data_IF_456055535284
#
_entry.id   IF_456055535284
#
_cell.length_a   1.000
_cell.length_b   1.000
_cell.length_c   1.000
_cell.angle_alpha   90.00
_cell.angle_beta   90.00
_cell.angle_gamma   90.00
#
_symmetry.space_group_name_H-M   'P 1'
#
loop_
_entity.id
_entity.type
_entity.pdbx_description
1 polymer ?
#
# COMPACT_ATOMS: atom_id res chain seq x y z
N UNK A 1 6.82 -9.82 4.03
CA UNK A 1 5.53 -9.08 4.25
C UNK A 1 5.26 -8.20 5.63
N UNK A 2 5.38 -7.47 5.83
CA UNK A 2 5.37 -6.80 7.55
C UNK A 2 3.64 -7.16 8.09
N UNK A 3 3.53 -7.29 8.78
CA UNK A 3 2.06 -7.67 9.40
C UNK A 3 1.79 -6.27 10.29
N UNK A 4 0.69 -5.75 10.00
CA UNK A 4 0.21 -4.57 10.82
C UNK A 4 -0.56 -4.69 12.31
N UNK A 5 0.18 -4.28 13.16
CA UNK A 5 -0.97 -4.18 14.44
C UNK A 5 -2.46 -3.31 13.99
N UNK A 6 -3.52 -3.73 13.95
CA UNK A 6 -4.62 -2.83 13.79
C UNK A 6 -5.16 -1.68 14.99
N UNK A 7 -4.90 -0.57 14.49
CA UNK A 7 -5.29 0.91 15.71
C UNK A 7 -6.69 0.28 16.00
N UNK A 8 -6.76 0.48 17.94
CA UNK A 8 -8.24 0.54 18.29
C UNK A 8 -8.67 1.77 18.17
N UNK A 9 -10.23 1.55 18.43
CA UNK A 9 -10.96 3.30 18.73
C UNK A 9 -11.56 3.38 20.03
N UNK A 10 -12.20 4.61 20.68
CA UNK A 10 -12.69 4.63 21.53
C UNK A 10 -14.53 4.47 20.86
N UNK A 11 -15.59 4.45 21.89
CA UNK A 11 -16.77 5.00 21.17
C UNK A 11 -16.82 6.33 21.03
N UNK A 12 -17.62 6.41 19.69
CA UNK A 12 -18.48 8.04 19.48
C UNK A 12 -19.42 7.64 18.95
N UNK A 13 -20.79 8.53 19.54
CA UNK A 13 -21.91 8.78 19.09
C UNK A 13 -21.98 9.61 18.02
N UNK A 14 -22.17 9.78 17.04
CA UNK A 14 -22.83 11.15 15.75
C UNK A 14 -23.56 11.05 16.20
N UNK A 15 -24.65 10.96 17.17
CA UNK A 15 -25.87 11.30 17.26
C UNK A 15 -26.31 12.50 18.50
N UNK A 16 -24.96 12.31 19.11
CA UNK A 16 -24.86 13.09 20.48
C UNK A 16 -24.08 14.38 20.08
N UNK A 17 -23.01 13.94 19.00
CA UNK A 17 -22.10 14.98 18.72
C UNK A 17 -22.47 15.90 17.35
N UNK A 18 -23.34 15.17 17.02
CA UNK A 18 -23.90 16.38 15.30
C UNK A 18 -25.25 16.34 15.45
N UNK A 19 -25.67 18.06 14.95
CA UNK A 19 -26.98 18.17 15.00
C UNK A 19 -27.32 18.90 13.65
N UNK A 20 -28.31 18.06 13.51
CA UNK A 20 -28.72 17.80 11.78
C UNK A 20 -29.39 19.12 12.01
N UNK A 21 -28.98 20.10 10.50
CA UNK A 21 -29.06 21.56 10.47
C UNK A 21 -29.81 21.40 9.16
N UNK A 22 -29.48 20.57 8.03
CA UNK A 22 -30.56 19.93 6.95
C UNK A 22 -32.11 20.73 7.42
N UNK A 23 -32.80 20.87 5.94
CA UNK A 23 -34.05 21.11 5.57
C UNK A 23 -35.09 20.01 5.94
N UNK A 24 -36.07 20.13 6.89
CA UNK A 24 -36.68 18.77 7.65
C UNK A 24 -35.93 17.69 8.49
N UNK A 25 -34.61 18.37 9.08
CA UNK A 25 -33.60 17.13 9.78
C UNK A 25 -33.44 15.95 8.53
N UNK A 26 -33.31 15.45 7.37
CA UNK A 26 -33.41 15.29 6.24
C UNK A 26 -31.76 13.70 6.56
N UNK A 27 -31.37 14.28 7.55
CA UNK A 27 -30.12 13.48 7.96
C UNK A 27 -30.10 12.92 9.38
N UNK A 28 -31.03 12.74 9.98
CA UNK A 28 -31.48 12.54 11.02
C UNK A 28 -30.84 10.46 11.37
N UNK A 29 -32.17 10.03 10.59
CA UNK A 29 -30.88 8.87 10.05
C UNK A 29 -29.89 8.38 9.59
N UNK A 30 -29.14 9.08 9.16
CA UNK A 30 -27.90 9.08 8.35
C UNK A 30 -26.74 9.08 9.55
N UNK A 31 -27.44 10.05 10.65
CA UNK A 31 -26.13 10.34 11.44
C UNK A 31 -26.14 9.07 12.51
N UNK A 32 -27.82 8.49 12.40
CA UNK A 32 -28.02 7.12 13.27
C UNK A 32 -27.33 5.91 12.83
N UNK A 33 -27.10 5.93 11.39
CA UNK A 33 -26.51 5.01 10.63
C UNK A 33 -24.58 5.01 10.73
N UNK A 34 -24.44 6.17 11.01
CA UNK A 34 -22.66 6.59 10.97
C UNK A 34 -22.17 6.15 12.05
N UNK A 35 -23.15 6.05 13.29
CA UNK A 35 -23.04 5.83 14.55
C UNK A 35 -23.19 3.86 15.20
N UNK A 36 -23.85 3.37 14.34
CA UNK A 36 -24.02 1.80 14.29
C UNK A 36 -22.85 1.85 13.33
N UNK A 37 -22.70 1.95 11.79
CA UNK A 37 -21.26 1.58 11.29
C UNK A 37 -19.79 1.70 11.64
N UNK A 38 -19.75 2.64 12.76
CA UNK A 38 -18.42 3.26 13.70
C UNK A 38 -18.46 2.14 14.62
N UNK A 39 -19.62 2.05 15.30
CA UNK A 39 -19.85 1.02 16.52
C UNK A 39 -19.51 -0.57 15.95
N UNK A 40 -19.84 -1.00 14.83
CA UNK A 40 -19.48 -2.20 14.40
C UNK A 40 -18.08 -1.87 14.04
N UNK A 41 -17.57 -1.29 13.38
CA UNK A 41 -15.99 -1.07 13.12
C UNK A 41 -15.06 -1.32 14.56
N UNK A 42 -15.65 -0.76 15.39
CA UNK A 42 -15.06 -0.48 16.93
C UNK A 42 -15.04 -2.02 17.57
N UNK A 43 -16.07 -2.64 17.10
CA UNK A 43 -16.49 -4.15 17.85
C UNK A 43 -15.49 -4.56 17.37
N UNK A 44 -15.10 -4.98 15.92
CA UNK A 44 -14.55 -6.15 14.61
C UNK A 44 -12.79 -5.73 15.50
N UNK A 45 -12.53 -4.45 15.32
CA UNK A 45 -11.25 -3.80 15.78
C UNK A 45 -10.32 -4.50 17.38
N UNK A 46 -11.73 -4.44 17.97
CA UNK A 46 -11.78 -4.79 19.77
C UNK A 46 -11.37 -6.18 19.49
N UNK A 47 -12.11 -7.33 18.77
CA UNK A 47 -12.04 -8.62 19.01
C UNK A 47 -11.23 -8.93 18.21
N UNK A 48 -10.27 -8.04 16.81
CA UNK A 48 -9.25 -8.40 16.02
C UNK A 48 -8.27 -8.50 17.02
N UNK A 49 -7.87 -7.34 18.07
CA UNK A 49 -7.25 -7.27 19.73
C UNK A 49 -7.02 -8.61 20.51
N UNK A 50 -7.93 -9.05 20.66
CA UNK A 50 -8.33 -10.20 21.60
C UNK A 50 -7.78 -11.55 21.22
N UNK A 51 -8.00 -11.42 19.90
CA UNK A 51 -7.52 -13.10 19.33
C UNK A 51 -6.42 -12.94 18.98
N UNK A 52 -5.62 -13.76 20.04
CA UNK A 52 -4.28 -14.21 19.69
C UNK A 52 -4.16 -15.54 19.42
N UNK A 53 -5.12 -16.59 19.32
CA UNK A 53 -4.97 -17.84 18.47
C UNK A 53 -6.08 -18.03 17.60
N UNK A 54 -6.66 -17.07 17.08
CA UNK A 54 -7.71 -17.44 15.86
C UNK A 54 -7.08 -17.12 14.73
N UNK A 55 -7.88 -17.25 13.66
CA UNK A 55 -7.56 -16.29 12.33
C UNK A 55 -8.07 -15.19 12.36
N UNK A 56 -7.94 -14.67 12.31
CA UNK A 56 -8.18 -12.86 12.14
C UNK A 56 -9.06 -12.63 10.48
N UNK A 57 -10.18 -12.50 11.18
CA UNK A 57 -11.21 -12.12 9.81
C UNK A 57 -10.55 -10.69 8.64
N UNK A 58 -9.69 -10.49 8.23
CA UNK A 58 -9.31 -9.33 7.94
C UNK A 58 -10.05 -8.67 6.31
N UNK A 59 -10.77 -9.74 5.98
CA UNK A 59 -12.06 -9.05 5.21
C UNK A 59 -13.06 -8.78 5.23
N UNK A 60 -13.64 -9.31 6.65
CA UNK A 60 -15.05 -8.63 7.37
C UNK A 60 -14.37 -7.07 7.69
N UNK A 61 -13.02 -6.89 8.30
CA UNK A 61 -12.76 -5.60 8.56
C UNK A 61 -12.61 -4.59 7.40
N UNK A 62 -12.14 -5.43 6.50
CA UNK A 62 -12.22 -4.27 5.64
C UNK A 62 -13.70 -3.98 4.83
N UNK A 63 -14.46 -4.68 4.71
CA UNK A 63 -15.74 -4.72 3.97
C UNK A 63 -16.44 -3.38 5.32
N UNK A 64 -16.14 -2.91 6.25
CA UNK A 64 -16.98 -3.01 7.42
C UNK A 64 -16.28 -1.34 7.59
N UNK A 65 -15.13 -1.46 7.05
CA UNK A 65 -14.03 -0.04 6.88
C UNK A 65 -15.03 0.65 5.70
N UNK A 66 -15.20 0.06 4.99
CA UNK A 66 -15.48 0.42 2.98
C UNK A 66 -17.34 0.88 3.42
N UNK A 67 -17.86 0.36 4.06
CA UNK A 67 -19.13 0.78 4.71
C UNK A 67 -19.62 2.15 5.40
N UNK A 68 -18.21 2.24 6.01
CA UNK A 68 -18.16 2.89 7.41
C UNK A 68 -17.74 4.75 6.46
N UNK A 69 -16.19 4.54 5.30
CA UNK A 69 -16.31 5.75 5.04
C UNK A 69 -17.06 6.50 4.18
N UNK A 70 -17.89 5.98 3.67
CA UNK A 70 -19.08 7.05 2.98
C UNK A 70 -19.86 7.65 3.90
N UNK A 71 -20.02 7.55 5.15
CA UNK A 71 -20.51 7.63 6.43
C UNK A 71 -20.07 9.22 6.96
N UNK A 72 -18.33 8.71 7.35
CA UNK A 72 -17.38 9.97 7.93
C UNK A 72 -17.64 11.18 6.99
N UNK A 73 -17.16 10.71 5.86
CA UNK A 73 -17.06 11.76 4.65
C UNK A 73 -18.37 12.61 4.62
N UNK A 74 -19.28 12.12 3.98
CA UNK A 74 -21.01 12.68 4.69
C UNK A 74 -20.79 13.68 5.62
N UNK A 75 -20.74 13.39 7.04
CA UNK A 75 -20.26 13.87 7.94
C UNK A 75 -19.19 15.46 7.88
N UNK A 76 -17.92 15.09 7.15
CA UNK A 76 -17.39 16.09 6.71
C UNK A 76 -17.81 17.11 5.86
N UNK A 77 -18.50 16.70 4.83
CA UNK A 77 -18.85 17.66 3.55
C UNK A 77 -19.88 18.37 4.27
N UNK A 78 -21.13 17.90 5.05
CA UNK A 78 -22.18 18.47 5.31
C UNK A 78 -21.75 19.28 6.66
N UNK A 79 -20.24 19.34 7.31
CA UNK A 79 -20.00 20.20 8.15
C UNK A 79 -19.52 21.12 7.77
N UNK A 80 -19.00 20.89 6.82
CA UNK A 80 -18.33 22.09 6.06
C UNK A 80 -19.26 23.20 5.03
N UNK A 81 -20.14 22.57 4.73
CA UNK A 81 -21.53 23.05 4.34
C UNK A 81 -22.38 23.61 5.09
N UNK A 82 -22.16 23.45 6.46
CA UNK A 82 -23.24 24.16 7.35
C UNK A 82 -24.25 23.01 7.56
N UNK A 83 -25.21 22.13 7.01
CA UNK A 83 -25.51 21.74 6.66
C UNK A 83 -26.41 20.42 8.08
N UNK A 84 -24.46 20.25 8.76
CA UNK A 84 -24.51 19.52 10.18
C UNK A 84 -23.78 20.29 10.90
N UNK A 85 -23.97 21.02 12.02
CA UNK A 85 -23.30 21.69 13.27
C UNK A 85 -22.83 20.38 14.02
N UNK A 86 -21.79 21.05 14.91
CA UNK A 86 -21.10 19.80 15.45
C UNK A 86 -21.58 20.30 17.20
N UNK A 87 -21.81 20.00 18.55
CA UNK A 87 -22.06 20.27 19.48
C UNK A 87 -20.54 19.78 20.59
N UNK A 88 -19.54 20.96 20.11
CA UNK A 88 -18.37 20.81 20.80
C UNK A 88 -16.92 20.46 19.59
N UNK A 89 -15.95 20.85 20.64
CA UNK A 89 -14.64 20.43 19.58
C UNK A 89 -14.90 18.55 19.50
N UNK A 90 -15.10 17.83 18.43
CA UNK A 90 -14.66 16.77 17.87
C UNK A 90 -13.67 15.76 18.15
N UNK A 91 -13.60 15.23 19.55
CA UNK A 91 -12.74 14.43 19.61
C UNK A 91 -12.53 12.74 19.53
N UNK A 92 -11.54 12.15 19.32
CA UNK A 92 -11.68 10.93 18.64
C UNK A 92 -10.44 10.01 19.11
N UNK A 93 -10.79 8.83 20.49
CA UNK A 93 -9.50 8.29 20.89
C UNK A 93 -9.41 7.17 19.71
N UNK A 94 -7.89 7.23 19.52
CA UNK A 94 -7.54 6.25 18.86
C UNK A 94 -6.15 5.83 19.23
N UNK A 95 -5.45 4.86 18.99
CA UNK A 95 -4.15 3.32 19.08
C UNK A 95 -3.39 3.95 18.16
N UNK A 96 -2.04 4.41 18.26
CA UNK A 96 -0.77 5.16 17.37
C UNK A 96 -0.44 3.34 17.49
N UNK A 97 -0.47 2.83 16.15
CA UNK A 97 0.22 1.66 16.16
C UNK A 97 2.06 1.58 15.64
N UNK A 98 2.33 3.02 15.24
CA UNK A 98 3.80 3.07 14.39
C UNK A 98 4.03 3.76 15.13
N UNK A 99 3.66 4.33 16.26
CA UNK A 99 4.54 4.98 17.46
C UNK A 99 5.93 4.60 18.01
N UNK A 100 6.97 4.50 18.36
CA UNK A 100 7.68 3.87 19.13
C UNK A 100 7.02 3.73 20.59
N UNK A 101 7.02 3.30 20.95
CA UNK A 101 6.76 2.84 22.64
C UNK A 101 7.74 1.28 23.05
N UNK A 102 8.19 2.28 24.34
CA UNK A 102 8.92 1.30 25.01
C UNK A 102 8.62 0.06 25.71
N UNK A 103 7.27 0.38 25.83
CA UNK A 103 6.22 -1.13 26.00
C UNK A 103 5.60 -1.65 24.78
N UNK A 104 5.39 -3.06 25.17
CA UNK A 104 4.41 -3.76 24.12
C UNK A 104 2.87 -3.30 24.02
N UNK A 105 2.78 -2.34 24.71
CA UNK A 105 1.24 -1.71 24.03
C UNK A 105 0.95 -0.12 23.50
N UNK A 106 0.17 -0.42 22.20
CA UNK A 106 0.74 1.24 21.78
C UNK A 106 -0.42 2.19 22.38
N UNK A 107 0.42 3.44 22.60
CA UNK A 107 -0.25 4.77 23.08
C UNK A 107 -1.81 5.02 22.44
N UNK A 108 -2.41 5.00 23.91
CA UNK A 108 -4.06 5.38 22.90
C UNK A 108 -3.41 7.26 23.15
N UNK A 109 -4.64 8.16 22.49
CA UNK A 109 -4.30 8.97 22.15
C UNK A 109 -5.86 9.90 21.80
N UNK A 110 -6.36 10.48 22.41
CA UNK A 110 -7.61 11.67 21.77
C UNK A 110 -7.30 12.52 20.97
N UNK A 111 -7.47 12.88 19.74
CA UNK A 111 -7.14 13.55 18.38
C UNK A 111 -8.27 14.16 17.89
N UNK A 112 -8.28 15.73 17.95
CA UNK A 112 -9.49 15.95 17.71
C UNK A 112 -9.91 16.28 15.77
N UNK A 113 -11.21 17.24 15.69
CA UNK A 113 -11.31 17.22 14.29
C UNK A 113 -12.05 15.93 14.11
N UNK A 114 -12.82 15.81 13.07
CA UNK A 114 -13.63 14.69 11.88
C UNK A 114 -12.59 14.35 11.25
N UNK A 115 -11.51 14.83 10.56
CA UNK A 115 -10.68 14.37 9.90
C UNK A 115 -9.50 13.59 10.71
N UNK A 116 -9.58 13.50 12.28
CA UNK A 116 -8.68 12.32 12.79
C UNK A 116 -9.05 11.11 12.40
N UNK A 117 -10.79 11.11 12.30
CA UNK A 117 -11.53 9.73 12.46
C UNK A 117 -11.36 9.17 11.28
N UNK A 118 -11.47 10.05 10.15
CA UNK A 118 -11.33 9.69 8.98
C UNK A 118 -9.78 9.34 8.33
N UNK A 119 -8.95 9.75 8.24
CA UNK A 119 -7.74 9.50 8.71
C UNK A 119 -6.77 8.18 9.03
N UNK A 120 -7.79 8.18 10.62
CA UNK A 120 -7.15 6.68 10.94
C UNK A 120 -8.22 5.80 10.03
N UNK A 121 -9.34 5.76 10.24
CA UNK A 121 -9.90 4.88 9.21
C UNK A 121 -9.83 4.37 7.93
N UNK A 122 -8.98 5.50 7.15
CA UNK A 122 -8.11 5.06 6.05
C UNK A 122 -6.73 4.66 5.92
N UNK A 123 -6.13 4.57 7.16
CA UNK A 123 -4.65 3.95 8.03
C UNK A 123 -5.20 2.56 8.30
N UNK A 124 -6.02 2.34 9.16
CA UNK A 124 -6.77 0.96 9.22
C UNK A 124 -6.73 0.32 7.91
N UNK A 125 -7.36 1.18 7.05
CA UNK A 125 -8.14 0.25 5.64
C UNK A 125 -6.70 -0.45 5.03
N UNK A 126 -5.85 0.95 4.97
CA UNK A 126 -4.48 0.11 4.57
C UNK A 126 -3.52 -0.75 5.11
N UNK A 127 -3.77 -1.08 6.64
CA UNK A 127 -3.13 -2.11 7.16
C UNK A 127 -3.89 -3.04 7.17
N UNK A 128 -5.38 -3.13 7.18
CA UNK A 128 -6.42 -4.10 6.85
C UNK A 128 -6.23 -4.98 5.57
N UNK A 129 -5.82 -4.30 4.50
CA UNK A 129 -5.48 -4.54 2.95
C UNK A 129 -4.38 -5.40 3.00
N UNK A 130 -3.24 -4.62 3.81
CA UNK A 130 -1.58 -5.61 3.70
C UNK A 130 -1.87 -6.59 4.41
N UNK A 131 -2.57 -6.90 5.81
CA UNK A 131 -2.99 -8.12 6.56
C UNK A 131 -3.75 -9.12 5.84
N UNK A 132 -4.41 -8.96 4.99
CA UNK A 132 -5.63 -9.64 4.03
C UNK A 132 -4.25 -10.10 3.57
N UNK A 133 -3.42 -9.16 2.45
CA UNK A 133 -2.48 -9.64 1.41
C UNK A 133 -1.41 -10.88 2.34
N UNK A 134 -1.27 -10.44 3.56
CA UNK A 134 -0.55 -11.53 4.37
C UNK A 134 -0.70 -12.66 4.42
N UNK A 135 -2.00 -12.65 5.23
CA UNK A 135 -2.54 -14.06 5.38
C UNK A 135 -3.12 -15.26 3.82
N UNK A 136 -3.03 -14.14 2.93
CA UNK A 136 -3.22 -15.16 1.43
C UNK A 136 -1.91 -15.25 0.70
N UNK A 137 -0.79 -14.94 1.08
CA UNK A 137 0.58 -15.32 0.88
C UNK A 137 1.18 -16.27 1.46
N UNK A 138 0.49 -16.39 2.78
CA UNK A 138 1.44 -17.47 3.90
C UNK A 138 0.54 -18.47 3.68
N UNK A 139 -1.03 -18.26 3.41
CA UNK A 139 -1.70 -19.30 2.76
C UNK A 139 -1.97 -20.33 1.58
N UNK A 140 -0.70 -19.86 0.47
CA UNK A 140 -0.51 -20.20 -0.04
C UNK A 140 0.91 -21.36 -0.29
N UNK A 141 1.73 -21.52 1.01
CA UNK A 141 2.96 -21.85 1.28
C UNK A 141 4.07 -21.83 0.23
N UNK A 142 4.99 -22.86 0.53
CA UNK A 142 6.30 -22.96 -0.78
C UNK A 142 5.72 -23.67 -1.51
N UNK A 143 5.02 -23.09 -2.52
CA UNK A 143 3.87 -24.40 -3.39
C UNK A 143 5.17 -24.81 -4.69
N UNK A 144 6.13 -24.04 -5.13
CA UNK A 144 6.86 -23.73 -5.71
C UNK A 144 7.87 -25.00 -5.58
N UNK A 145 8.29 -25.25 -4.20
CA UNK A 145 9.10 -26.02 -3.71
C UNK A 145 8.56 -27.74 -3.80
N UNK A 146 6.67 -27.96 -4.27
CA UNK A 146 7.00 -28.88 -4.08
C UNK A 146 6.65 -29.80 -5.70
N UNK A 147 7.29 -30.71 -5.55
CA UNK A 147 7.56 -31.70 -6.50
C UNK A 147 6.70 -31.99 -7.41
N UNK A 148 5.38 -32.96 -6.44
CA UNK A 148 3.80 -33.32 -6.79
C UNK A 148 3.15 -32.58 -7.32
N UNK A 149 3.50 -30.94 -7.19
CA UNK A 149 2.31 -30.31 -7.64
C UNK A 149 2.00 -29.88 -8.95
N UNK A 150 0.74 -30.02 -9.65
CA UNK A 150 0.53 -30.22 -11.25
C UNK A 150 0.39 -28.71 -11.27
N UNK A 151 0.26 -28.72 -12.83
CA UNK A 151 0.07 -27.40 -13.38
C UNK A 151 -0.71 -26.58 -13.20
N UNK A 152 -2.39 -27.25 -12.90
CA UNK A 152 -3.68 -26.70 -12.45
C UNK A 152 -3.22 -26.11 -11.02
N UNK A 153 -2.91 -26.85 -9.91
CA UNK A 153 -2.82 -26.51 -8.73
C UNK A 153 -1.90 -25.17 -8.49
N UNK A 154 -0.80 -24.93 -9.04
CA UNK A 154 0.54 -23.92 -9.45
C UNK A 154 -0.19 -22.77 -9.63
N UNK A 155 -1.07 -22.64 -11.14
CA UNK A 155 -2.10 -21.39 -11.29
C UNK A 155 -2.57 -21.44 -10.49
N UNK A 156 -3.45 -21.98 -9.71
CA UNK A 156 -4.45 -21.50 -9.23
C UNK A 156 -4.20 -21.12 -7.69
N UNK A 157 -2.49 -21.39 -7.13
CA UNK A 157 -2.33 -20.80 -6.12
C UNK A 157 -0.99 -19.26 -6.70
N UNK A 158 -0.77 -19.33 -8.31
CA UNK A 158 -0.47 -17.80 -8.82
C UNK A 158 -1.51 -17.20 -8.48
N UNK A 159 -2.98 -17.44 -9.15
CA UNK A 159 -4.35 -16.69 -9.07
C UNK A 159 -4.17 -15.88 -7.53
N UNK A 160 -4.07 -17.08 -6.28
CA UNK A 160 -4.13 -16.63 -4.58
C UNK A 160 -3.13 -15.12 -4.95
N UNK A 161 -1.93 -15.60 -5.36
CA UNK A 161 -0.61 -14.69 -5.03
C UNK A 161 -1.13 -13.25 -6.28
N UNK A 162 -1.92 -13.27 -6.83
CA UNK A 162 -2.46 -11.73 -7.90
C UNK A 162 -3.37 -11.33 -6.91
N UNK A 163 -4.29 -12.05 -6.18
CA UNK A 163 -5.46 -11.45 -5.40
C UNK A 163 -4.59 -10.77 -4.33
N UNK A 164 -3.77 -11.16 -3.48
CA UNK A 164 -2.45 -10.78 -2.90
C UNK A 164 -1.88 -9.28 -3.41
N UNK A 165 -1.64 -9.52 -4.20
CA UNK A 165 -0.70 -8.33 -4.99
C UNK A 165 -1.49 -7.21 -5.02
N UNK A 166 -3.34 -7.38 -5.38
CA UNK A 166 -3.88 -6.56 -5.67
C UNK A 166 -4.34 -5.58 -4.50
N UNK A 167 -4.41 -6.50 -3.21
CA UNK A 167 -4.45 -6.17 -2.03
C UNK A 167 -3.31 -4.79 -1.75
N UNK A 168 -2.52 -5.51 -1.89
CA UNK A 168 -0.92 -4.17 -1.90
C UNK A 168 -1.27 -2.98 -2.53
N UNK A 169 -1.60 -2.92 -3.90
CA UNK A 169 -1.83 -2.08 -4.89
C UNK A 169 -2.38 -1.10 -4.12
N UNK A 170 -3.80 -1.41 -3.72
CA UNK A 170 -5.10 -0.86 -3.39
C UNK A 170 -4.24 0.31 -1.82
N UNK A 171 -3.48 -0.79 -1.34
CA UNK A 171 -2.83 -0.53 0.34
C UNK A 171 -2.18 0.91 -0.28
N UNK A 172 -1.31 0.88 -1.12
CA UNK A 172 -0.48 1.71 -1.63
C UNK A 172 -1.53 3.06 -2.26
N UNK A 173 -2.21 2.90 -2.96
CA UNK A 173 -3.25 4.01 -3.13
C UNK A 173 -4.14 4.72 -2.11
N UNK A 174 -4.28 3.60 -1.51
CA UNK A 174 -5.10 4.09 0.78
C UNK A 174 -4.10 5.09 0.96
N UNK A 175 -2.64 4.61 1.19
CA UNK A 175 -1.85 5.51 1.58
C UNK A 175 -1.18 6.99 1.37
N UNK A 176 -1.18 6.89 -0.53
CA UNK A 176 -0.74 8.02 -1.35
C UNK A 176 -2.44 8.93 -1.11
N UNK A 177 -3.40 8.46 -1.15
CA UNK A 177 -4.58 9.12 -0.59
C UNK A 177 -4.21 10.34 0.57
N UNK A 178 -4.58 8.98 1.24
CA UNK A 178 -4.12 9.89 2.92
C UNK A 178 -3.36 10.78 3.47
N UNK A 179 -1.62 10.59 2.59
CA UNK A 179 -0.58 11.49 2.39
C UNK A 179 -0.78 12.56 1.84
N UNK A 180 -1.33 12.53 0.63
CA UNK A 180 -1.61 13.71 -0.34
C UNK A 180 -2.55 14.23 -0.10
N UNK A 181 -3.60 13.74 -0.13
CA UNK A 181 -5.02 14.76 0.13
C UNK A 181 -5.71 14.90 1.66
N UNK A 182 -5.73 13.98 2.50
CA UNK A 182 -6.44 13.80 3.67
C UNK A 182 -5.93 14.89 4.82
N UNK A 183 -4.72 14.24 5.17
CA UNK A 183 -3.70 15.02 6.15
C UNK A 183 -3.36 16.45 5.70
N UNK A 184 -2.96 17.32 4.09
CA UNK A 184 -2.81 18.72 3.88
C UNK A 184 -4.61 18.74 4.53
N UNK A 185 -5.56 18.58 3.39
CA UNK A 185 -6.98 19.19 3.73
C UNK A 185 -6.98 19.11 5.34
N UNK A 186 -6.75 18.22 6.22
CA UNK A 186 -6.55 18.63 7.99
C UNK A 186 -5.84 19.86 8.02
N UNK A 187 -5.50 20.02 7.91
CA UNK A 187 -4.19 21.17 8.44
C UNK A 187 -4.56 22.56 8.10
N UNK A 188 -5.80 22.78 6.98
CA UNK A 188 -6.02 23.94 6.54
C UNK A 188 -7.68 23.75 6.95
N UNK A 189 -8.36 22.82 7.26
CA UNK A 189 -9.73 22.71 7.48
C UNK A 189 -10.11 23.44 9.03
N UNK A 190 -11.38 24.29 8.95
CA UNK A 190 -11.74 24.98 10.40
C UNK A 190 -12.24 23.94 11.65
N UNK A 191 -10.90 23.91 12.43
CA UNK A 191 -11.20 22.91 13.60
C UNK A 191 -10.06 22.25 14.00
N UNK A 192 -8.84 22.31 13.73
CA UNK A 192 -7.28 22.00 13.98
C UNK A 192 -7.53 23.22 15.03
N UNK A 193 -7.20 22.06 16.40
CA UNK A 193 -6.42 22.46 17.67
C UNK A 193 -5.05 23.22 17.18
N UNK A 194 -4.59 24.33 17.34
CA UNK A 194 -3.72 24.78 17.32
C UNK A 194 -2.92 24.23 18.52
N UNK A 195 -1.42 23.92 17.94
CA UNK A 195 -0.53 22.91 18.34
C UNK A 195 -0.72 21.25 18.74
N UNK A 196 -1.48 20.71 18.09
CA UNK A 196 -1.45 19.48 18.09
C UNK A 196 -0.89 18.56 17.72
N UNK A 197 0.21 17.62 17.90
CA UNK A 197 1.05 17.36 17.54
C UNK A 197 0.69 15.92 16.63
N UNK A 198 0.59 16.07 15.60
CA UNK A 198 0.08 14.09 15.25
C UNK A 198 1.22 13.24 15.63
N UNK A 199 0.56 11.72 15.67
CA UNK A 199 1.53 11.27 15.58
C UNK A 199 2.10 10.54 14.48
N UNK A 200 3.16 9.62 14.40
CA UNK A 200 3.70 9.70 13.13
C UNK A 200 3.06 8.57 12.49
N UNK A 201 2.09 7.87 12.63
CA UNK A 201 1.04 7.42 12.07
C UNK A 201 0.35 8.40 11.13
N UNK A 202 0.19 9.64 11.39
CA UNK A 202 -0.88 10.51 10.97
C UNK A 202 0.02 11.17 10.07
N UNK A 203 1.67 11.46 9.88
CA UNK A 203 2.02 11.83 9.26
C UNK A 203 2.45 11.44 7.77
N UNK A 204 2.78 12.92 7.06
CA UNK A 204 2.76 12.26 5.24
C UNK A 204 3.42 12.07 4.86
N UNK A 205 5.01 11.55 5.90
CA UNK A 205 6.22 11.10 5.63
C UNK A 205 6.09 9.70 5.76
N UNK A 206 5.77 8.90 6.53
CA UNK A 206 4.79 7.98 7.41
C UNK A 206 4.21 7.21 6.41
N UNK A 207 3.16 7.81 6.18
CA UNK A 207 1.75 7.31 4.79
C UNK A 207 2.58 7.43 3.59
N UNK A 208 3.64 8.22 3.05
CA UNK A 208 4.00 7.98 1.61
C UNK A 208 5.55 6.86 1.47
N UNK A 209 6.06 6.29 3.10
CA UNK A 209 6.64 5.47 3.11
C UNK A 209 6.00 3.94 3.34
N UNK A 210 5.11 3.84 3.70
CA UNK A 210 4.13 2.88 3.56
C UNK A 210 3.27 2.79 2.10
N UNK A 211 2.99 4.08 1.51
CA UNK A 211 2.32 3.18 0.40
C UNK A 211 3.61 2.68 -0.77
N UNK A 212 5.27 3.21 -0.39
CA UNK A 212 6.23 2.84 -1.09
C UNK A 212 6.79 1.25 -0.52
N UNK A 213 6.51 0.95 0.88
CA UNK A 213 6.64 -0.38 1.53
C UNK A 213 5.07 -1.18 0.61
N UNK A 214 4.42 -1.10 0.87
CA UNK A 214 2.91 -1.57 0.10
C UNK A 214 3.52 -1.78 -1.16
N UNK A 215 3.71 -1.26 -2.21
CA UNK A 215 4.10 -1.18 -3.53
C UNK A 215 5.61 -2.19 -3.91
N UNK A 216 6.64 -2.05 -2.79
CA UNK A 216 7.23 -3.10 -2.92
C UNK A 216 7.72 -4.45 -2.34
N UNK A 217 6.37 -4.34 -1.60
CA UNK A 217 5.64 -5.63 -1.08
C UNK A 217 5.10 -6.66 -2.02
N UNK A 218 4.18 -5.66 -3.43
CA UNK A 218 3.49 -6.08 -4.29
C UNK A 218 4.46 -6.62 -5.30
N UNK A 219 5.66 -5.82 -5.55
CA UNK A 219 6.57 -6.09 -6.55
C UNK A 219 7.30 -7.84 -6.50
N UNK A 220 7.80 -7.47 -4.67
CA UNK A 220 8.04 -9.15 -4.69
C UNK A 220 7.19 -10.04 -4.53
N UNK A 221 5.86 -9.93 -4.46
CA UNK A 221 4.96 -11.41 -5.12
C UNK A 221 5.03 -11.21 -6.67
N UNK A 222 5.26 -10.30 -7.09
CA UNK A 222 5.46 -10.44 -8.88
C UNK A 222 6.35 -11.57 -9.18
N UNK A 223 7.59 -11.31 -8.27
CA UNK A 223 8.68 -11.61 -8.83
C UNK A 223 8.66 -13.09 -8.68
N UNK A 224 8.09 -13.39 -7.46
CA UNK A 224 7.86 -14.89 -6.68
C UNK A 224 7.12 -15.59 -7.75
N UNK A 225 5.92 -15.13 -8.45
CA UNK A 225 5.22 -15.64 -9.67
C UNK A 225 5.39 -15.74 -10.47
N UNK A 226 6.59 -14.58 -11.11
CA UNK A 226 7.29 -14.89 -12.17
C UNK A 226 8.27 -15.79 -12.44
N UNK A 227 9.09 -16.00 -10.99
CA UNK A 227 9.86 -17.47 -10.72
C UNK A 227 8.94 -18.63 -10.35
N UNK A 228 7.82 -18.93 -10.24
CA UNK A 228 7.17 -19.90 -9.86
C UNK A 228 7.66 -21.59 -10.86
N UNK A 229 7.47 -20.66 -12.10
CA UNK A 229 7.59 -22.42 -13.14
C UNK A 229 9.47 -22.72 -12.89
N UNK A 230 10.52 -21.96 -13.25
CA UNK A 230 11.74 -22.07 -13.12
C UNK A 230 12.73 -22.82 -11.73
N UNK A 231 11.44 -22.52 -10.50
CA UNK A 231 11.56 -22.64 -8.91
C UNK A 231 11.45 -24.00 -8.92
N UNK A 232 10.06 -24.09 -9.36
CA UNK A 232 9.43 -26.01 -9.62
C UNK A 232 10.75 -26.81 -10.59
N UNK A 233 11.51 -25.96 -11.90
CA UNK A 233 12.11 -26.92 -12.55
C UNK A 233 13.25 -27.15 -11.71
N UNK A 234 13.79 -26.29 -11.02
CA UNK A 234 15.55 -26.07 -10.54
C UNK A 234 15.08 -27.17 -8.97
N UNK A 235 13.98 -27.91 -8.81
CA UNK A 235 14.22 -28.49 -7.87
C UNK A 235 14.59 -29.98 -7.98
N UNK A 236 15.00 -29.97 -9.14
CA UNK A 236 15.63 -31.58 -9.87
C UNK A 236 16.85 -30.77 -9.96
N UNK A 237 17.74 -30.13 -11.07
CA UNK A 237 19.22 -29.81 -11.06
C UNK A 237 18.59 -28.06 -10.51
N UNK A 238 19.40 -27.84 -9.06
CA UNK A 238 19.23 -26.85 -8.29
C UNK A 238 20.95 -26.06 -8.84
N UNK A 239 21.23 -24.83 -9.52
CA UNK A 239 22.15 -23.94 -9.44
C UNK A 239 22.31 -24.37 -11.08
N UNK A 240 23.82 -23.82 -11.84
CA UNK A 240 23.94 -23.84 -13.21
C UNK A 240 23.77 -24.73 -13.91
N UNK A 241 23.44 -25.28 -15.45
CA UNK A 241 23.08 -23.80 -16.37
C UNK A 241 21.11 -23.28 -15.45
N UNK A 242 21.09 -22.24 -16.05
CA UNK A 242 19.77 -21.93 -15.41
C UNK A 242 18.25 -22.95 -16.41
N UNK A 243 17.14 -23.37 -15.94
CA UNK A 243 16.40 -24.05 -16.90
C UNK A 243 15.26 -23.23 -17.67
N UNK A 244 15.35 -23.53 -18.41
CA UNK A 244 14.26 -23.08 -20.00
C UNK A 244 13.48 -22.48 -19.55
N UNK A 245 12.81 -22.95 -18.60
CA UNK A 245 11.54 -22.03 -17.80
C UNK A 245 11.78 -20.53 -17.34
N UNK A 246 13.40 -20.65 -16.62
CA UNK A 246 13.89 -19.55 -16.29
C UNK A 246 13.69 -17.70 -16.80
N UNK A 247 13.48 -17.05 -16.26
CA UNK A 247 13.08 -15.47 -16.83
C UNK A 247 14.02 -14.62 -16.86
N UNK A 248 14.27 -13.70 -17.97
CA UNK A 248 15.63 -13.45 -18.17
C UNK A 248 16.56 -12.30 -16.78
N UNK A 249 17.64 -13.25 -16.77
CA UNK A 249 18.22 -12.27 -15.37
C UNK A 249 18.26 -11.14 -14.89
N UNK A 250 18.50 -10.34 -16.59
CA UNK A 250 18.62 -9.04 -16.33
C UNK A 250 17.57 -8.19 -15.89
N UNK A 251 16.28 -9.40 -16.40
CA UNK A 251 14.78 -8.54 -16.01
C UNK A 251 14.64 -8.62 -14.55
N UNK A 252 14.92 -9.62 -13.76
CA UNK A 252 14.77 -9.87 -12.41
C UNK A 252 15.81 -9.15 -11.45
N UNK A 253 17.28 -8.51 -12.21
CA UNK A 253 18.16 -7.59 -11.46
C UNK A 253 17.34 -6.37 -10.96
N UNK A 254 16.82 -6.13 -12.29
CA UNK A 254 16.23 -4.79 -12.21
C UNK A 254 14.93 -4.59 -11.36
N UNK A 255 14.15 -5.44 -11.49
CA UNK A 255 12.67 -5.48 -10.35
C UNK A 255 13.14 -5.59 -9.11
N UNK A 256 14.10 -6.29 -8.75
CA UNK A 256 14.69 -6.20 -7.41
C UNK A 256 15.28 -5.17 -6.84
N UNK A 257 16.01 -4.68 -7.77
CA UNK A 257 16.86 -3.65 -7.49
C UNK A 257 15.59 -2.06 -7.12
N UNK A 258 14.76 -2.18 -8.49
CA UNK A 258 13.66 -1.34 -7.69
C UNK A 258 12.40 -1.61 -5.88
N UNK A 259 12.57 -2.72 -5.80
CA UNK A 259 12.80 -3.39 -4.47
C UNK A 259 13.03 -2.24 -3.32
N UNK A 260 14.13 -2.83 -3.85
CA UNK A 260 15.57 -2.16 -2.76
C UNK A 260 15.56 -0.22 -2.49
N UNK A 261 15.12 -0.20 -3.67
CA UNK A 261 15.28 1.68 -4.00
C UNK A 261 13.65 1.93 -3.14
N UNK A 262 12.90 1.36 -3.40
CA UNK A 262 11.46 1.90 -2.89
C UNK A 262 11.53 1.50 -1.10
N UNK A 263 12.17 0.20 -0.86
CA UNK A 263 12.44 0.33 0.85
C UNK A 263 13.29 0.77 1.58
N UNK A 264 14.56 1.49 1.05
CA UNK A 264 15.15 2.60 1.27
C UNK A 264 14.82 3.74 1.18
N UNK A 265 14.21 4.37 -0.03
CA UNK A 265 13.19 5.35 0.29
C UNK A 265 12.11 5.37 1.38
N UNK A 266 11.19 4.92 1.21
CA UNK A 266 10.29 4.45 2.73
C UNK A 266 11.50 4.23 3.80
N UNK A 267 12.10 3.53 4.25
CA UNK A 267 12.91 4.21 5.64
C UNK A 267 13.59 5.23 5.69
N UNK A 268 13.89 6.12 4.79
CA UNK A 268 14.40 8.00 4.65
C UNK A 268 13.20 8.47 5.05
N UNK A 269 12.03 8.02 4.79
CA UNK A 269 10.69 8.81 4.87
C UNK A 269 10.39 8.65 5.77
N UNK A 270 10.07 7.33 6.48
CA UNK A 270 9.54 7.29 8.02
C UNK A 270 10.39 7.63 9.15
N UNK A 271 12.20 7.74 8.48
CA UNK A 271 13.11 8.60 9.80
C UNK A 271 13.11 10.07 9.54
N UNK A 272 12.45 10.87 8.76
CA UNK A 272 12.27 12.08 8.59
C UNK A 272 12.18 12.51 9.79
N UNK A 273 11.40 11.78 10.34
CA UNK A 273 11.16 12.80 11.63
C UNK A 273 11.37 12.15 13.15
N UNK A 274 12.48 11.62 12.91
CA UNK A 274 13.70 11.42 13.97
C UNK A 274 13.21 9.82 14.30
N UNK A 275 14.20 9.12 14.53
CA UNK A 275 14.44 7.81 14.15
C UNK A 275 13.94 7.22 15.73
N UNK A 276 13.99 7.80 16.74
CA UNK A 276 13.13 7.41 17.93
C UNK A 276 11.51 7.44 17.97
N UNK A 277 10.70 8.14 17.09
CA UNK A 277 9.43 8.92 16.98
C UNK A 277 8.75 7.45 16.48
N UNK A 278 9.38 6.28 15.34
CA UNK A 278 8.68 5.06 14.71
C UNK A 278 9.11 4.09 14.96
N UNK A 279 8.38 2.62 14.98
CA UNK A 279 8.86 1.45 15.68
C UNK A 279 9.83 0.69 15.49
N UNK A 280 10.42 0.31 16.01
CA UNK A 280 11.72 0.12 15.99
C UNK A 280 11.70 -1.34 14.97
N UNK A 281 10.42 -1.97 14.94
CA UNK A 281 10.21 -3.31 14.33
C UNK A 281 9.81 -2.86 12.42
N UNK A 282 9.18 -1.87 12.53
CA UNK A 282 8.84 -1.12 10.97
C UNK A 282 10.52 -0.59 10.14
N UNK A 283 11.09 -0.08 10.87
CA UNK A 283 12.35 0.74 10.59
C UNK A 283 13.40 -0.54 10.32
N UNK A 284 13.18 -2.07 11.23
CA UNK A 284 14.13 -3.33 10.62
C UNK A 284 13.61 -3.59 9.80
N UNK A 285 12.25 -3.85 9.73
CA UNK A 285 11.83 -4.50 8.46
C UNK A 285 12.22 -3.53 7.17
N UNK A 286 12.02 -2.22 6.96
CA UNK A 286 12.41 -1.50 5.97
C UNK A 286 14.10 -2.06 5.29
N UNK A 287 14.76 -1.68 6.62
CA UNK A 287 16.06 -1.94 6.37
C UNK A 287 16.27 -3.93 5.91
N UNK A 288 16.02 -4.43 6.46
CA UNK A 288 16.48 -5.71 6.01
C UNK A 288 15.64 -6.46 4.78
N UNK A 289 14.42 -5.86 3.90
CA UNK A 289 14.02 -6.04 3.17
C UNK A 289 15.03 -5.11 1.94
N UNK A 290 15.14 -4.27 1.82
CA UNK A 290 16.19 -3.23 1.02
C UNK A 290 17.53 -3.90 1.24
N UNK A 291 18.07 -4.47 1.94
CA UNK A 291 19.39 -5.13 1.90
C UNK A 291 19.41 -6.94 1.01
N UNK A 292 18.52 -7.26 1.19
CA UNK A 292 17.78 -8.40 1.03
C UNK A 292 16.98 -8.52 -0.53
N UNK A 293 16.92 -7.05 -1.04
CA UNK A 293 16.69 -7.43 -2.57
C UNK A 293 17.86 -6.40 -3.18
N UNK A 294 18.28 -5.81 -2.24
CA UNK A 294 20.40 -5.45 -3.13
C UNK A 294 20.90 -6.79 -3.45
N UNK A 295 21.08 -7.57 -2.33
CA UNK A 295 21.78 -8.81 -2.75
C UNK A 295 20.99 -9.86 -4.02
N UNK A 296 19.91 -10.13 -3.91
CA UNK A 296 19.09 -10.39 -5.08
C UNK A 296 19.57 -9.88 -6.37
N UNK A 297 19.46 -8.57 -6.04
CA UNK A 297 19.47 -7.65 -7.54
C UNK A 297 21.10 -8.32 -8.20
N UNK A 298 22.06 -7.86 -7.15
CA UNK A 298 23.71 -8.32 -7.26
C UNK A 298 23.33 -9.92 -7.66
N UNK A 299 22.90 -10.81 -7.04
CA UNK A 299 22.76 -12.60 -7.42
C UNK A 299 22.16 -12.33 -8.92
N UNK A 300 20.89 -11.84 -9.45
CA UNK A 300 21.20 -11.72 -10.55
C UNK A 300 21.35 -11.14 -11.46
N UNK A 301 21.99 -9.97 -11.43
CA UNK A 301 23.25 -9.15 -12.41
C UNK A 301 24.99 -10.65 -12.31
N UNK A 302 24.98 -11.34 -11.20
CA UNK A 302 26.02 -12.34 -11.80
C UNK A 302 25.81 -13.43 -12.27
N UNK A 303 24.65 -13.70 -11.78
CA UNK A 303 24.15 -14.99 -12.97
C UNK A 303 23.56 -15.03 -14.74
N UNK A 304 23.56 -13.13 -14.95
CA UNK A 304 23.31 -12.65 -16.34
C UNK A 304 24.82 -12.85 -16.78
N UNK A 305 25.98 -12.20 -16.15
CA UNK A 305 27.21 -11.93 -16.59
C UNK A 305 27.81 -13.83 -16.51
N UNK A 306 27.23 -14.38 -15.81
CA UNK A 306 27.69 -15.78 -15.50
C UNK A 306 27.10 -16.58 -17.12
N UNK A 307 25.95 -16.07 -17.22
CA UNK A 307 25.24 -17.70 -18.25
C UNK A 307 25.44 -16.68 -19.75
N UNK A 308 25.30 -15.64 -19.99
CA UNK A 308 25.09 -14.52 -21.03
C UNK A 308 26.57 -14.07 -21.54
N UNK A 309 27.02 -13.40 -20.34
CA UNK A 309 28.69 -12.69 -20.82
C UNK A 309 29.08 -13.32 -21.03
N UNK A 310 29.16 -14.71 -21.53
CA UNK A 310 30.57 -15.60 -22.15
C UNK A 310 31.66 -15.38 -21.42
N UNK A 311 32.85 -15.54 -22.16
CA UNK A 311 34.25 -15.74 -21.55
C UNK A 311 34.92 -14.35 -20.56
N UNK A 312 34.23 -13.11 -21.19
CA UNK A 312 34.85 -11.82 -21.09
C UNK A 312 34.14 -11.16 -19.91
N UNK A 313 33.60 -11.61 -19.22
CA UNK A 313 32.22 -11.78 -18.49
C UNK A 313 32.25 -12.46 -17.30
N UNK A 314 32.87 -13.40 -16.65
CA UNK A 314 33.33 -14.43 -16.00
C UNK A 314 34.27 -13.78 -14.70
N UNK A 315 34.95 -12.58 -14.65
CA UNK A 315 35.45 -11.63 -13.78
C UNK A 315 33.89 -11.40 -12.92
N UNK A 316 33.39 -10.29 -13.81
CA UNK A 316 31.82 -9.80 -13.54
C UNK A 316 31.03 -10.59 -12.86
N UNK A 317 31.00 -11.87 -13.39
CA UNK A 317 30.04 -12.93 -12.19
C UNK A 317 30.32 -12.93 -10.75
N UNK A 318 31.31 -13.47 -10.67
CA UNK A 318 32.28 -14.06 -9.84
C UNK A 318 32.24 -12.40 -8.54
N UNK A 319 32.34 -11.40 -8.88
CA UNK A 319 32.32 -10.04 -8.39
C UNK A 319 30.79 -9.94 -7.76
N UNK A 320 29.73 -9.45 -8.51
CA UNK A 320 28.57 -9.47 -8.06
C UNK A 320 27.87 -11.21 -7.16
N UNK A 321 28.38 -11.72 -7.76
CA UNK A 321 28.30 -12.92 -6.80
C UNK A 321 28.63 -12.91 -5.23
N UNK A 322 30.00 -12.15 -4.88
CA UNK A 322 30.78 -11.71 -3.85
C UNK A 322 29.74 -10.81 -3.33
N UNK A 323 29.56 -9.55 -3.88
CA UNK A 323 28.78 -8.76 -3.42
C UNK A 323 27.30 -9.35 -2.55
N UNK A 324 26.71 -9.93 -3.52
CA UNK A 324 25.15 -10.92 -3.17
C UNK A 324 25.86 -11.59 -1.77
N UNK A 325 26.90 -12.32 -1.76
CA UNK A 325 27.37 -13.26 -1.00
C UNK A 325 27.17 -12.42 0.93
N UNK A 326 28.18 -11.60 0.74
CA UNK A 326 28.52 -10.39 1.76
C UNK A 326 27.20 -9.70 2.40
N UNK A 327 25.97 -9.42 1.49
CA UNK A 327 24.86 -8.82 1.56
C UNK A 327 24.11 -9.88 2.83
N UNK A 328 23.89 -10.95 2.25
CA UNK A 328 23.42 -11.81 2.78
C UNK A 328 23.99 -11.97 3.85
N UNK A 329 25.07 -12.25 4.48
CA UNK A 329 25.79 -12.66 5.48
C UNK A 329 25.63 -11.47 6.34
N UNK A 330 25.93 -10.26 6.05
CA UNK A 330 25.94 -9.26 6.93
C UNK A 330 24.13 -9.15 7.54
N UNK A 331 23.43 -9.29 6.37
CA UNK A 331 21.98 -9.32 7.03
C UNK A 331 21.78 -10.61 7.79
N UNK A 332 22.06 -11.64 7.79
CA UNK A 332 22.28 -13.02 8.97
C UNK A 332 22.30 -12.62 10.08
N UNK A 333 23.76 -12.00 10.20
CA UNK A 333 24.17 -11.75 11.69
C UNK A 333 23.73 -9.98 12.05
N UNK A 334 23.27 -9.29 11.03
CA UNK A 334 22.67 -8.19 11.83
C UNK A 334 20.88 -8.47 12.65
N UNK A 335 20.78 -10.30 12.52
CA UNK A 335 19.53 -10.22 13.16
C UNK A 335 19.55 -10.33 14.59
N UNK A 336 20.40 -10.71 15.60
CA UNK A 336 20.74 -10.73 16.71
C UNK A 336 20.54 -9.99 18.15
N UNK A 337 19.18 -9.28 17.53
CA UNK A 337 18.65 -8.43 18.71
C UNK A 337 17.39 -9.56 19.75
N UNK A 338 18.05 -9.79 21.28
CA UNK A 338 17.40 -10.84 21.85
C UNK A 338 15.53 -10.27 21.84
N UNK A 339 14.90 -12.07 20.92
CA UNK A 339 13.84 -11.72 20.85
C UNK A 339 12.75 -12.01 22.18
N UNK A 340 12.13 -11.51 22.65
CA UNK A 340 11.40 -11.73 23.90
C UNK A 340 10.30 -13.07 24.01
N UNK A 341 9.23 -13.08 22.78
CA UNK A 341 8.49 -13.85 22.49
C UNK A 341 8.32 -14.65 21.95
N UNK A 342 7.67 -16.11 21.81
CA UNK A 342 7.68 -17.35 20.97
C UNK A 342 7.15 -17.04 19.21
N UNK A 343 6.23 -16.52 19.44
CA UNK A 343 5.91 -15.73 17.85
C UNK A 343 6.90 -14.79 16.94
N UNK A 344 8.09 -14.13 17.49
CA UNK A 344 8.79 -13.29 17.21
C UNK A 344 10.03 -14.01 16.94
N UNK A 345 10.49 -15.31 17.68
CA UNK A 345 11.50 -16.26 17.65
C UNK A 345 10.54 -17.30 15.96
N UNK A 346 9.47 -17.65 16.02
CA UNK A 346 9.16 -18.09 14.67
C UNK A 346 9.62 -17.37 13.67
N UNK A 347 9.35 -16.27 13.51
CA UNK A 347 9.01 -14.99 12.44
C UNK A 347 10.72 -14.62 12.20
N UNK A 348 11.93 -14.82 13.64
CA UNK A 348 13.24 -14.65 13.39
C UNK A 348 13.63 -15.96 12.49
N UNK A 349 13.28 -17.31 12.53
CA UNK A 349 13.82 -18.50 12.35
C UNK A 349 12.84 -18.56 10.93
N UNK A 350 11.56 -17.76 10.43
CA UNK A 350 11.79 -18.31 9.24
C UNK A 350 12.57 -17.03 8.12
N UNK A 351 12.58 -15.96 8.58
CA UNK A 351 13.38 -14.73 8.00
C UNK A 351 14.63 -15.13 7.67
N UNK A 352 15.63 -16.67 8.74
CA UNK A 352 17.16 -17.04 9.12
C UNK A 352 16.77 -17.89 7.81
N UNK A 353 15.55 -18.62 7.60
CA UNK A 353 15.64 -19.79 6.61
C UNK A 353 15.88 -19.26 5.37
N UNK A 354 15.04 -18.04 4.68
CA UNK A 354 15.10 -17.24 3.83
C UNK A 354 16.26 -17.09 3.36
N UNK A 355 17.54 -16.50 4.39
CA UNK A 355 18.31 -16.04 4.00
C UNK A 355 19.46 -17.38 3.63
N UNK A 356 19.36 -18.08 4.76
CA UNK A 356 20.01 -19.20 4.51
C UNK A 356 19.89 -20.14 3.18
N UNK A 357 18.22 -20.32 2.55
CA UNK A 357 18.31 -20.90 1.18
C UNK A 357 18.87 -19.93 0.20
N UNK A 358 18.88 -18.52 0.05
CA UNK A 358 19.35 -17.86 -1.00
C UNK A 358 20.89 -17.85 -0.64
N UNK A 359 21.41 -17.98 0.42
CA UNK A 359 23.03 -18.17 0.59
C UNK A 359 23.30 -19.03 -0.25
N UNK A 360 22.46 -20.18 0.01
CA UNK A 360 22.74 -21.64 -0.20
C UNK A 360 23.15 -21.46 -1.92
N UNK A 361 21.97 -20.94 -2.55
CA UNK A 361 21.93 -20.20 -4.21
C UNK A 361 23.05 -19.61 -4.30
N UNK A 362 23.50 -18.41 -3.61
CA UNK A 362 24.29 -17.56 -4.36
C UNK A 362 25.62 -18.62 -4.35
N UNK A 363 25.70 -19.40 -3.13
CA UNK A 363 27.47 -19.97 -2.71
C UNK A 363 27.56 -21.05 -3.97
N UNK A 364 26.09 -21.82 -4.74
CA UNK A 364 26.49 -22.62 -5.53
C UNK A 364 26.67 -22.24 -7.04
N UNK A 365 26.56 -20.96 -7.46
CA UNK A 365 26.33 -20.06 -8.19
C UNK A 365 28.08 -19.69 -8.33
N UNK A 366 28.25 -19.18 -7.35
CA UNK A 366 29.69 -18.44 -7.06
C UNK A 366 30.96 -19.33 -7.47
N UNK A 367 30.98 -21.25 -6.78
CA UNK A 367 31.64 -22.00 -6.96
C UNK A 367 31.52 -22.37 -7.92
N UNK A 368 30.52 -22.47 -8.91
CA UNK A 368 30.72 -22.32 -10.43
C UNK A 368 31.20 -21.82 -11.51
N UNK A 369 31.08 -20.28 -11.53
CA UNK A 369 31.70 -19.42 -12.14
C UNK A 369 33.21 -19.06 -11.51
N UNK A 370 33.27 -19.67 -10.44
CA UNK A 370 34.96 -19.45 -9.88
C UNK A 370 35.88 -20.58 -10.28
N UNK A 371 34.76 -21.47 -10.51
CA UNK A 371 35.85 -22.71 -11.24
C UNK A 371 35.86 -22.64 -12.08
N UNK A 372 34.96 -22.52 -13.62
CA UNK A 372 35.18 -21.84 -14.51
C UNK A 372 35.96 -20.96 -14.97
N UNK A 373 36.21 -19.52 -14.40
CA UNK A 373 37.09 -18.76 -14.62
C UNK A 373 38.26 -19.22 -14.17
N UNK A 374 38.64 -19.95 -13.28
CA UNK A 374 39.72 -20.24 -12.72
C UNK A 374 40.49 -21.30 -13.98
N UNK A 375 39.43 -21.83 -14.74
CA UNK A 375 40.06 -22.98 -15.55
C UNK A 375 39.71 -22.39 -16.89
N UNK A 376 38.64 -21.79 -17.33
CA UNK A 376 38.46 -21.49 -18.87
C UNK A 376 38.61 -19.94 -19.41
N UNK A 377 38.07 -19.25 -18.63
CA UNK A 377 38.09 -17.74 -18.67
C UNK A 377 39.15 -16.83 -18.22
N UNK A 378 39.77 -16.79 -17.28
CA UNK A 378 41.19 -16.32 -16.62
C UNK A 378 40.71 -14.84 -16.62
N UNK A 379 39.63 -14.45 -16.03
CA UNK A 379 39.33 -12.98 -16.50
C UNK A 379 39.48 -12.39 -14.96
N UNK A 380 39.97 -11.50 -14.69
CA UNK A 380 40.73 -10.75 -13.32
C UNK A 380 38.90 -10.22 -12.96
N UNK A 381 38.86 -10.56 -11.19
CA UNK A 381 37.78 -9.98 -10.42
C UNK A 381 37.36 -8.95 -10.52
N UNK A 382 36.51 -7.52 -11.26
CA UNK A 382 36.70 -6.32 -11.00
C UNK A 382 36.40 -5.93 -9.42
N UNK A 383 36.71 -4.57 -8.98
CA UNK A 383 36.74 -4.14 -7.24
C UNK A 383 35.08 -3.66 -7.00
N UNK A 384 34.60 -4.08 -6.28
CA UNK A 384 33.97 -3.43 -5.10
C UNK A 384 33.05 -2.13 -6.39
N UNK A 385 34.21 -1.27 -6.20
CA UNK A 385 33.43 0.40 -6.86
C UNK A 385 33.43 -0.17 -8.52
N UNK A 386 33.60 -0.98 -9.36
CA UNK A 386 33.77 -1.16 -11.01
C UNK A 386 32.64 -2.02 -10.92
N UNK A 387 32.34 -2.49 -9.78
CA UNK A 387 30.94 -3.44 -9.78
C UNK A 387 29.95 -2.84 -9.77
N UNK A 388 29.81 -1.88 -8.70
CA UNK A 388 28.88 -0.52 -8.58
C UNK A 388 28.42 0.45 -9.73
N UNK A 389 29.64 0.38 -10.37
CA UNK A 389 29.56 1.55 -11.97
C UNK A 389 28.44 0.71 -12.85
N UNK A 390 28.65 -0.82 -12.93
CA UNK A 390 27.62 -1.39 -13.78
C UNK A 390 26.00 -1.68 -13.44
N UNK A 391 25.64 -1.23 -12.48
CA UNK A 391 24.60 -1.48 -11.65
C UNK A 391 23.79 -0.75 -12.62
N UNK A 392 22.60 -1.33 -13.53
CA UNK A 392 21.49 -0.38 -14.23
C UNK A 392 20.34 -0.04 -13.39
N UNK A 393 19.66 0.85 -13.48
CA UNK A 393 18.66 1.18 -12.83
C UNK A 393 17.46 0.55 -12.83
N UNK A 394 16.94 0.12 -11.55
CA UNK A 394 15.38 -0.32 -11.42
C UNK A 394 14.21 -0.16 -12.48
N UNK A 395 13.25 -1.21 -11.92
CA UNK A 395 12.16 -1.24 -12.74
C UNK A 395 11.41 -1.83 -12.34
N UNK A 396 9.68 -0.96 -12.38
CA UNK A 396 8.36 -1.64 -11.38
C UNK A 396 7.53 -2.50 -12.62
N UNK A 397 7.32 -3.73 -12.29
CA UNK A 397 6.50 -4.48 -13.08
C UNK A 397 4.67 -4.24 -12.63
N UNK A 398 4.84 -3.43 -11.80
CA UNK A 398 3.54 -3.22 -11.09
C UNK A 398 2.95 -1.64 -10.61
N UNK A 399 2.17 -0.60 -10.95
CA UNK A 399 1.73 0.44 -10.76
C UNK A 399 1.09 0.32 -9.44
N UNK A 400 1.37 1.59 -8.80
CA UNK A 400 0.24 2.07 -7.41
C UNK A 400 -1.32 2.10 -8.30
N UNK A 401 -2.30 1.51 -7.56
CA UNK A 401 -3.58 1.50 -7.97
C UNK A 401 -3.99 3.01 -7.23
N UNK A 402 -4.46 4.25 -8.20
CA UNK A 402 -5.05 5.55 -7.42
C UNK A 402 -6.40 5.06 -6.50
N UNK A 403 -6.12 5.81 -5.22
CA UNK A 403 -7.14 5.15 -4.73
C UNK A 403 -8.08 6.32 -4.79
N UNK A 404 -9.15 5.56 -5.27
CA UNK A 404 -10.48 7.01 -5.54
C UNK A 404 -11.79 6.26 -4.01
N UNK A 405 -12.07 8.06 -3.63
CA UNK A 405 -12.88 7.70 -2.14
C UNK A 405 -13.98 7.17 -3.13
N UNK A 406 -14.76 6.42 -1.81
CA UNK A 406 -16.21 6.09 -2.53
C UNK A 406 -17.05 7.80 -2.19
N UNK A 407 -18.06 7.75 -2.88
CA UNK A 407 -19.17 8.53 -2.69
C UNK A 407 -19.53 8.65 -1.53
N UNK A 408 -19.76 10.19 -0.97
CA UNK A 408 -20.79 10.04 0.41
C UNK A 408 -21.98 9.52 0.36
N UNK A 409 -22.03 8.87 1.34
CA UNK A 409 -23.31 8.07 1.78
C UNK A 409 -24.70 9.30 1.58
N UNK A 410 -24.70 10.58 2.16
CA UNK A 410 -25.43 11.22 2.06
C UNK A 410 -24.95 12.84 2.30
N UNK A 411 -26.04 13.98 2.20
CA UNK A 411 -25.25 15.28 2.11
C UNK A 411 -24.46 15.60 0.54
N UNK A 412 -24.25 16.57 0.57
CA UNK A 412 -23.17 17.34 -0.51
C UNK A 412 -22.11 16.55 -1.01
N UNK A 413 -22.31 15.90 -2.30
CA UNK A 413 -21.10 15.04 -3.48
C UNK A 413 -21.96 13.68 -3.37
N UNK A 414 -22.85 13.33 -2.57
CA UNK A 414 -23.72 12.22 -2.50
C UNK A 414 -24.76 12.48 -3.89
N UNK A 415 -24.71 11.29 -4.43
CA UNK A 415 -25.43 10.61 -5.42
C UNK A 415 -27.37 11.38 -5.80
N UNK A 416 -27.77 11.39 -4.50
CA UNK A 416 -28.95 11.82 -3.78
C UNK A 416 -28.94 13.30 -3.60
N UNK A 417 -27.81 14.17 -3.02
CA UNK A 417 -28.45 15.13 -3.28
C UNK A 417 -27.86 15.61 -4.26
N UNK A 418 -27.38 15.15 -5.10
CA UNK A 418 -26.83 15.25 -6.64
C UNK A 418 -28.04 15.56 -7.54
N UNK A 419 -28.90 14.48 -7.27
CA UNK A 419 -30.41 14.27 -8.37
C UNK A 419 -31.36 15.48 -7.87
N UNK A 420 -31.45 15.69 -6.05
CA UNK A 420 -32.72 16.78 -5.36
C UNK A 420 -32.11 18.17 -6.01
N UNK A 421 -30.46 18.19 -6.05
CA UNK A 421 -30.11 19.91 -6.60
C UNK A 421 -30.43 19.66 -8.32
N UNK A 422 -30.31 18.62 -9.18
CA UNK A 422 -30.79 18.91 -10.42
C UNK A 422 -32.37 18.79 -10.50
N UNK A 423 -33.27 18.45 -9.95
CA UNK A 423 -34.56 18.55 -9.62
C UNK A 423 -34.95 19.38 -9.35
N UNK A 424 -34.49 20.46 -8.22
CA UNK A 424 -34.98 22.03 -7.69
C UNK A 424 -34.84 22.41 -8.93
N UNK A 425 -33.54 22.57 -9.46
CA UNK A 425 -33.13 23.49 -11.04
C UNK A 425 -33.63 23.25 -11.88
N UNK A 426 -34.26 22.26 -12.12
CA UNK A 426 -35.42 21.64 -13.33
C UNK A 426 -36.80 22.52 -12.83
N UNK A 427 -37.23 22.45 -11.63
CA UNK A 427 -38.36 22.74 -11.07
C UNK A 427 -37.99 24.31 -11.06
N UNK A 428 -37.55 25.02 -11.20
CA UNK A 428 -36.85 26.47 -10.99
C UNK A 428 -37.36 26.62 -12.60
N UNK A 429 -36.65 26.26 -13.30
CA UNK A 429 -36.22 26.32 -14.64
C UNK A 429 -37.75 26.25 -15.71
N UNK A 430 -38.92 25.61 -14.89
CA UNK A 430 -40.22 25.49 -15.61
C UNK A 430 -40.95 26.67 -14.95
N UNK A 431 -40.70 26.92 -13.56
CA UNK A 431 -41.28 28.13 -13.20
C UNK A 431 -41.03 29.63 -13.90
N UNK A 432 -39.73 29.42 -14.17
CA UNK A 432 -39.72 31.18 -14.78
C UNK A 432 -39.75 31.08 -16.36
N UNK A 433 -40.03 30.17 -17.00
CA UNK A 433 -41.05 29.73 -18.22
C UNK A 433 -42.27 29.82 -17.95
N UNK A 434 -43.02 30.32 -16.82
CA UNK A 434 -44.37 30.51 -17.21
C UNK A 434 -44.45 31.40 -17.12
N UNK A 435 -43.90 32.57 -16.24
CA UNK A 435 -44.02 33.75 -16.09
C UNK A 435 -43.62 34.86 -17.62
N UNK A 436 -43.32 34.41 -18.33
CA UNK A 436 -42.98 35.17 -20.18
C UNK A 436 -44.43 35.75 -20.78
N UNK A 437 -45.37 34.46 -20.40
CA UNK A 437 -46.69 35.01 -21.60
C UNK A 437 -48.26 36.08 -20.69
N UNK A 438 -47.49 36.86 -20.82
CA UNK A 438 -48.66 37.87 -20.62
C UNK A 438 -48.28 39.17 -21.16
N UNK A 439 -48.50 39.66 -22.35
CA UNK A 439 -48.62 40.72 -23.23
C UNK A 439 -48.70 40.45 -24.25
N UNK A 440 -49.82 40.94 -25.38
CA UNK A 440 -49.95 40.30 -26.64
C UNK A 440 -49.66 41.71 -27.55
N UNK A 441 -49.22 41.25 -29.04
CA UNK A 441 -49.74 41.96 -30.14
C UNK A 441 -49.04 43.17 -30.80
N UNK A 442 -48.49 43.27 -31.59
CA UNK A 442 -48.63 43.57 -32.64
C UNK A 442 -47.22 43.00 -34.02
N UNK A 443 -47.74 42.58 -34.93
CA UNK A 443 -46.77 41.65 -36.23
C UNK A 443 -45.97 42.71 -37.28
N UNK A 444 -44.89 42.46 -37.22
CA UNK A 444 -43.76 43.68 -38.66
C UNK A 444 -42.64 43.11 -39.26
N UNK A 445 -42.42 42.41 -40.02
CA UNK A 445 -42.02 42.38 -41.17
C UNK A 445 -40.52 41.57 -40.66
N UNK A 446 -39.84 41.27 -41.17
CA UNK A 446 -38.45 40.08 -41.57
C UNK A 446 -37.85 41.08 -41.85
N UNK A 447 -36.22 40.54 -42.03
CA UNK A 447 -35.68 40.28 -42.97
C UNK A 447 -34.26 39.48 -42.16
N UNK A 448 -34.40 38.04 -42.78
CA UNK A 448 -33.04 37.38 -42.95
C UNK A 448 -31.75 37.42 -42.22
N UNK A 449 -31.43 36.28 -41.80
CA UNK A 449 -30.59 34.94 -42.09
C UNK A 449 -28.35 35.67 -41.30
N UNK A 450 -27.98 34.60 -41.05
CA UNK A 450 -27.77 33.19 -40.86
C UNK A 450 -27.13 33.00 -39.65
N UNK A 451 -27.47 31.24 -39.51
CA UNK A 451 -27.01 30.31 -38.94
C UNK A 451 -25.59 30.58 -38.15
N UNK A 452 -24.86 30.10 -37.20
CA UNK A 452 -23.81 29.60 -36.67
C UNK A 452 -24.05 28.62 -35.54
N UNK A 453 -23.89 27.39 -35.80
CA UNK A 453 -23.69 26.24 -35.02
C UNK A 453 -22.27 26.60 -34.57
N UNK A 454 -21.93 26.08 -33.61
CA UNK A 454 -20.61 26.07 -32.73
C UNK A 454 -20.48 24.52 -32.75
N UNK A 455 -20.29 23.92 -33.66
CA UNK A 455 -19.81 22.21 -33.41
C UNK A 455 -18.97 21.64 -33.95
N UNK A 456 -17.45 21.41 -33.18
CA UNK A 456 -16.35 20.88 -33.34
C UNK A 456 -14.99 21.36 -33.84
N UNK A 457 -14.42 20.21 -33.36
CA UNK A 457 -12.82 20.53 -33.70
C UNK A 457 -11.57 21.52 -32.99
N UNK A 458 -10.96 20.69 -31.95
CA UNK A 458 -9.47 21.24 -31.80
C UNK A 458 -8.76 19.58 -31.20
N UNK A 459 -8.56 18.65 -31.91
CA UNK A 459 -8.08 17.58 -31.98
C UNK A 459 -6.56 18.19 -32.24
N UNK A 460 -5.56 18.64 -31.33
CA UNK A 460 -3.70 18.50 -32.13
C UNK A 460 -2.86 17.68 -31.44
N UNK A 461 -2.36 17.10 -32.04
CA UNK A 461 -0.72 16.49 -31.43
C UNK A 461 -0.48 16.10 -30.42
#
# INVERSE_FOLDING_TARGET
>A
MYLYDLPTTGSVSFVDLCIDRSLDKAYTRHISEATQARANLRGVLKDSKRTDHGEKDFLSLVKLIEEYLPYIQSIINCFAHDEIGITGEPTFSWRSTLSANIFNNSPRMDVPGLYADYAFSLLTYGFALCNLAHITVNSVGGYEQNRAITDVERRAKEEKLNVALQFLCRASGVFTYLSETVLPEWETNRGTTPNFQKPPDLSREVSNALAKMSLADAQTIAIRRLLSKSAYDSNVSPGPPLPPSHRPPPLLAKLHLECANYYSSARTLAMSLGSKEVSGNLRKYLSNQATMHSALSHKWLGVDAGEKGGSDKAGDAIAFMQCAKKELEELKDGGKLVSIGSAEKEKEEKWKDRINTELASVSSFLKYYKKMNDTVHFQPVPSQQDVQAKIPNGILAIAAKPYVPPSPAFGPGSIEYTRRKTEQLEIAARSSSDVSDNHGIAPGTMPTSPTASYAGAGAYF
#
